data_IF_566097089379
#
_entry.id   IF_566097089379
#
_cell.length_a   1.000
_cell.length_b   1.000
_cell.length_c   1.000
_cell.angle_alpha   90.00
_cell.angle_beta   90.00
_cell.angle_gamma   90.00
#
_symmetry.space_group_name_H-M   'P 1'
#
loop_
_entity.id
_entity.type
_entity.pdbx_description
1 polymer ?
#
# COMPACT_ATOMS: atom_id res chain seq x y z
N UNK A 1 -17.88 -6.80 8.33
CA UNK A 1 -16.70 -7.47 8.32
C UNK A 1 -15.56 -6.50 9.09
N UNK A 2 -15.02 -5.48 8.36
CA UNK A 2 -13.87 -4.85 8.63
C UNK A 2 -14.08 -4.65 10.43
N UNK A 3 -14.94 -4.14 10.66
CA UNK A 3 -15.23 -3.60 12.35
C UNK A 3 -14.78 -4.59 12.83
N UNK A 4 -15.32 -6.02 12.94
CA UNK A 4 -15.66 -7.44 13.62
C UNK A 4 -14.14 -7.50 13.77
N UNK A 5 -13.27 -8.29 12.35
CA UNK A 5 -11.41 -8.58 12.36
C UNK A 5 -11.17 -7.53 13.15
N UNK A 6 -10.89 -6.78 13.35
CA UNK A 6 -10.41 -4.97 14.13
C UNK A 6 -9.70 -5.59 15.20
N UNK A 7 -10.94 -6.73 15.91
CA UNK A 7 -10.93 -6.84 17.63
C UNK A 7 -9.75 -7.98 17.54
N UNK A 8 -9.46 -8.86 16.73
CA UNK A 8 -8.79 -9.97 17.14
C UNK A 8 -7.55 -9.87 16.20
N UNK A 9 -7.51 -9.64 14.93
CA UNK A 9 -6.46 -9.52 13.53
C UNK A 9 -5.55 -7.98 13.36
N UNK A 10 -5.72 -7.13 14.08
CA UNK A 10 -4.31 -6.12 14.05
C UNK A 10 -5.13 -4.57 14.35
N UNK A 11 -4.42 -3.69 14.39
CA UNK A 11 -4.56 -2.37 14.50
C UNK A 11 -4.81 -1.76 13.16
N UNK A 12 -5.82 -1.54 12.81
CA UNK A 12 -6.37 -0.32 11.38
C UNK A 12 -6.18 0.74 11.35
N UNK A 13 -5.27 1.46 10.46
CA UNK A 13 -5.66 3.00 10.32
C UNK A 13 -5.93 2.97 8.86
N UNK A 14 -7.31 3.69 8.69
CA UNK A 14 -7.42 4.94 7.43
C UNK A 14 -6.98 5.49 7.11
N UNK A 15 -6.17 5.95 5.83
CA UNK A 15 -5.54 6.78 5.35
C UNK A 15 -6.75 7.48 4.59
N UNK A 16 -5.98 8.74 4.37
CA UNK A 16 -6.95 10.07 3.64
C UNK A 16 -7.02 9.62 2.08
N UNK A 17 -6.89 8.80 1.82
CA UNK A 17 -7.25 8.46 0.02
C UNK A 17 -7.70 7.05 0.09
N UNK A 18 -8.53 6.76 1.16
CA UNK A 18 -9.45 4.89 1.14
C UNK A 18 -7.77 3.86 1.34
N UNK A 19 -6.82 4.12 1.61
CA UNK A 19 -5.24 3.20 1.97
C UNK A 19 -5.79 2.88 3.58
N UNK A 20 -5.91 1.53 3.46
CA UNK A 20 -5.64 1.04 4.98
C UNK A 20 -4.75 0.75 5.42
N UNK A 21 -3.62 1.02 6.43
CA UNK A 21 -3.27 0.31 6.83
C UNK A 21 -3.32 -0.71 7.72
N UNK A 22 -2.89 -1.78 7.69
CA UNK A 22 -2.89 -2.89 8.53
C UNK A 22 -1.39 -3.60 9.47
N UNK A 23 -1.74 -4.00 11.01
CA UNK A 23 -0.44 -4.29 11.44
C UNK A 23 -0.78 -5.80 11.79
N UNK A 24 -0.60 -6.70 11.55
CA UNK A 24 -0.61 -8.10 11.94
C UNK A 24 -0.08 -7.99 13.56
N UNK A 25 -1.06 -8.86 14.43
CA UNK A 25 -0.76 -8.80 15.59
C UNK A 25 0.39 -9.83 16.18
N UNK A 26 1.46 -9.52 16.95
CA UNK A 26 2.51 -10.25 17.29
C UNK A 26 4.19 -9.92 16.45
N UNK A 27 3.72 -9.20 15.26
CA UNK A 27 4.53 -9.18 14.42
C UNK A 27 4.98 -7.39 14.25
N UNK A 28 5.74 -6.87 14.84
CA UNK A 28 6.40 -5.88 14.95
C UNK A 28 6.67 -5.01 13.04
N UNK A 29 6.92 -5.98 12.84
CA UNK A 29 7.76 -5.63 10.88
C UNK A 29 6.69 -5.83 10.16
N UNK A 30 5.21 -6.88 10.12
CA UNK A 30 4.80 -6.57 8.71
C UNK A 30 3.48 -5.92 8.85
N UNK A 31 3.74 -4.37 8.13
CA UNK A 31 2.80 -3.49 8.21
C UNK A 31 2.44 -3.90 6.72
N UNK A 32 1.09 -4.13 5.88
CA UNK A 32 0.95 -3.97 5.15
C UNK A 32 -0.11 -2.68 4.67
N UNK A 33 0.28 -1.92 3.42
CA UNK A 33 -1.51 -0.62 3.10
C UNK A 33 -2.06 -1.38 1.80
N UNK A 34 -2.85 -1.21 1.73
CA UNK A 34 -4.00 -1.57 0.79
C UNK A 34 -5.18 -0.80 0.50
N UNK A 35 -5.69 -1.24 -0.53
CA UNK A 35 -6.92 -0.42 -1.07
C UNK A 35 -8.03 -1.56 -1.01
N UNK A 36 -8.72 -1.80 -0.39
CA UNK A 36 -9.95 -2.77 -0.41
C UNK A 36 -10.92 -2.76 -1.81
N UNK A 37 -10.75 -3.64 -2.46
CA UNK A 37 -11.95 -4.02 -3.68
C UNK A 37 -13.42 -3.94 -3.42
N UNK A 38 -14.15 -3.22 -4.11
CA UNK A 38 -15.69 -2.61 -3.86
C UNK A 38 -16.05 -4.34 -4.14
N UNK A 39 -15.83 -4.71 -4.85
CA UNK A 39 -16.28 -6.46 -5.19
C UNK A 39 -15.95 -7.74 -3.78
N UNK A 40 -17.16 -7.84 -3.58
CA UNK A 40 -17.05 -9.09 -2.54
C UNK A 40 -17.35 -10.54 -3.29
N UNK A 41 -16.78 -11.68 -2.98
CA UNK A 41 -17.16 -12.61 -3.12
C UNK A 41 -17.22 -13.77 -1.98
N UNK A 42 -17.22 -15.53 -2.41
CA UNK A 42 -17.06 -16.15 -1.29
C UNK A 42 -15.63 -16.84 -1.39
N UNK A 43 -15.87 -17.08 -0.11
CA UNK A 43 -14.55 -17.98 0.39
C UNK A 43 -14.65 -19.16 1.12
N UNK A 44 -13.61 -20.28 1.06
CA UNK A 44 -14.31 -21.43 1.81
C UNK A 44 -12.97 -21.54 3.17
N UNK A 45 -12.20 -20.27 2.78
CA UNK A 45 -11.05 -20.16 3.92
C UNK A 45 -11.66 -19.56 5.42
N UNK A 46 -10.75 -19.69 6.35
CA UNK A 46 -11.49 -19.28 7.58
C UNK A 46 -11.38 -17.87 7.54
N UNK A 47 -12.24 -17.11 8.48
CA UNK A 47 -11.99 -15.79 8.79
C UNK A 47 -10.58 -15.15 9.29
N UNK A 48 -10.22 -14.11 8.44
CA UNK A 48 -8.84 -13.55 8.57
C UNK A 48 -8.27 -13.12 7.96
N UNK A 49 -7.30 -12.26 7.53
CA UNK A 49 -6.03 -12.30 6.67
C UNK A 49 -5.58 -12.89 5.78
N UNK A 50 -5.56 -13.19 4.27
CA UNK A 50 -4.79 -13.99 4.10
C UNK A 50 -3.95 -13.24 2.75
N UNK A 51 -3.18 -14.22 2.56
CA UNK A 51 -1.86 -13.48 1.72
C UNK A 51 -1.57 -14.17 0.32
N UNK A 52 -1.95 -14.04 -0.47
CA UNK A 52 -1.87 -14.81 -1.86
C UNK A 52 -0.31 -14.51 -2.86
N UNK A 53 0.33 -15.76 -3.14
CA UNK A 53 1.74 -15.13 -4.31
C UNK A 53 0.72 -15.53 -5.70
N UNK A 54 -0.08 -14.78 -6.48
CA UNK A 54 -0.19 -14.53 -7.71
C UNK A 54 0.61 -15.36 -8.65
N UNK A 55 -0.37 -16.40 -9.87
CA UNK A 55 0.80 -16.71 -10.39
C UNK A 55 2.11 -15.86 -11.50
N UNK A 56 1.57 -14.72 -11.45
CA UNK A 56 2.55 -13.73 -11.97
C UNK A 56 3.74 -12.82 -11.02
N UNK A 57 3.43 -13.47 -9.81
CA UNK A 57 4.67 -12.47 -8.97
C UNK A 57 3.90 -11.58 -7.92
N UNK A 58 2.85 -11.32 -8.27
CA UNK A 58 2.65 -10.01 -7.47
C UNK A 58 1.33 -11.01 -6.44
N UNK A 59 1.86 -10.29 -5.43
CA UNK A 59 1.35 -10.33 -3.71
C UNK A 59 0.29 -9.48 -3.81
N UNK A 60 -0.48 -10.79 -3.52
CA UNK A 60 -2.17 -9.62 -2.92
C UNK A 60 -2.33 -10.47 -1.80
N UNK A 61 -3.43 -9.26 -1.20
CA UNK A 61 -4.33 -10.10 0.35
C UNK A 61 -5.51 -10.25 -0.22
N UNK A 62 -6.07 -11.27 1.21
CA UNK A 62 -7.68 -10.52 1.00
C UNK A 62 -8.21 -11.11 2.52
N UNK A 63 -9.11 -10.04 2.80
CA UNK A 63 -9.99 -10.74 3.77
C UNK A 63 -10.91 -11.54 3.97
N UNK A 64 -11.12 -12.42 4.64
CA UNK A 64 -12.19 -13.69 4.78
C UNK A 64 -13.09 -13.44 6.20
N UNK A 65 -14.51 -13.28 5.82
CA UNK A 65 -15.36 -12.26 7.13
C UNK A 65 -16.20 -13.84 7.68
N UNK A 66 -16.50 -14.19 8.76
CA UNK A 66 -16.96 -15.33 9.67
C UNK A 66 -18.20 -16.08 8.91
N UNK A 67 -19.37 -14.77 7.68
CA UNK A 67 -20.10 -15.48 6.74
C UNK A 67 -19.56 -15.82 5.64
N UNK A 68 -18.20 -15.94 5.66
CA UNK A 68 -17.87 -16.91 4.42
C UNK A 68 -17.75 -15.92 3.30
N UNK A 69 -17.80 -14.76 3.49
CA UNK A 69 -17.73 -13.78 2.47
C UNK A 69 -15.85 -12.95 2.82
N UNK A 70 -15.15 -12.81 1.53
CA UNK A 70 -13.98 -12.64 0.81
C UNK A 70 -13.85 -10.96 0.75
N UNK A 71 -13.74 -10.37 0.96
CA UNK A 71 -12.64 -8.61 0.06
C UNK A 71 -11.21 -8.41 -0.45
N UNK A 72 -11.09 -8.96 -1.69
CA UNK A 72 -10.23 -8.67 -2.06
C UNK A 72 -9.52 -7.57 -1.75
N UNK A 73 -7.96 -7.05 -1.49
CA UNK A 73 -7.38 -5.97 -0.99
C UNK A 73 -5.93 -6.06 -1.72
N UNK A 74 -5.53 -4.91 -2.52
CA UNK A 74 -4.79 -4.40 -3.02
C UNK A 74 -3.28 -3.60 -2.76
N UNK A 75 -2.41 -4.06 -3.06
CA UNK A 75 -1.36 -2.82 -2.71
C UNK A 75 -1.55 -1.68 -2.95
N UNK A 76 -1.56 -0.18 -2.10
CA UNK A 76 -0.58 0.86 -2.27
C UNK A 76 -0.27 1.53 -1.43
N UNK A 77 -0.02 2.46 -1.63
CA UNK A 77 1.11 3.60 -0.50
C UNK A 77 -0.11 4.51 0.43
N UNK A 78 0.55 5.12 1.70
CA UNK A 78 -0.12 5.16 2.99
C UNK A 78 0.37 6.72 2.20
N UNK A 79 -1.12 7.35 1.97
CA UNK A 79 -1.02 9.00 1.80
C UNK A 79 -0.49 9.19 0.68
N UNK A 80 -1.54 9.14 -0.41
CA UNK A 80 -1.29 9.04 -2.05
C UNK A 80 -1.47 10.10 -2.25
N UNK A 81 -2.23 11.12 -1.60
CA UNK A 81 -1.81 12.59 -2.50
C UNK A 81 -0.51 13.09 -1.66
N UNK A 82 0.40 13.04 -0.96
CA UNK A 82 1.25 13.18 -0.81
C UNK A 82 2.84 12.72 -1.56
N UNK A 83 2.79 11.31 -2.25
CA UNK A 83 3.17 10.60 -3.27
C UNK A 83 2.98 11.48 -4.30
N UNK A 84 1.56 11.89 -4.88
CA UNK A 84 1.64 12.59 -5.99
C UNK A 84 2.21 13.92 -6.01
N UNK A 85 1.68 14.84 -4.53
CA UNK A 85 2.61 15.98 -4.85
C UNK A 85 4.30 16.12 -4.65
N UNK A 86 5.08 15.32 -4.44
CA UNK A 86 6.24 14.86 -4.37
C UNK A 86 6.63 14.84 -5.54
N UNK A 87 5.95 13.62 -6.53
CA UNK A 87 5.93 12.95 -7.57
C UNK A 87 5.91 13.79 -8.83
N UNK A 88 5.04 14.65 -8.72
CA UNK A 88 4.67 16.44 -9.60
C UNK A 88 6.02 16.91 -9.63
N UNK A 89 6.84 17.41 -8.33
CA UNK A 89 8.26 17.99 -8.32
C UNK A 89 9.06 17.59 -9.30
N UNK A 90 9.39 16.31 -10.05
CA UNK A 90 10.58 15.66 -10.97
C UNK A 90 10.31 16.56 -12.09
N UNK A 91 11.73 16.46 -12.28
CA UNK A 91 11.53 16.95 -14.18
C UNK A 91 10.86 16.32 -14.82
N UNK A 92 10.11 16.48 -16.17
CA UNK A 92 9.38 15.69 -16.92
C UNK A 92 8.45 14.88 -16.63
N UNK A 93 8.04 14.60 -15.27
CA UNK A 93 6.96 14.46 -14.73
C UNK A 93 5.62 15.32 -14.73
N UNK A 94 4.73 15.32 -15.96
CA UNK A 94 2.99 15.83 -16.46
C UNK A 94 2.33 15.48 -15.23
N UNK A 95 1.52 14.62 -15.19
CA UNK A 95 0.57 14.28 -14.42
C UNK A 95 1.01 12.85 -13.31
N UNK A 96 0.56 12.95 -12.14
CA UNK A 96 0.11 11.41 -11.31
C UNK A 96 -1.23 10.73 -11.70
N UNK A 97 -2.03 9.78 -11.31
CA UNK A 97 -3.35 9.61 -11.24
C UNK A 97 -3.13 8.25 -9.92
N UNK A 98 -3.67 8.34 -8.85
CA UNK A 98 -3.59 7.33 -8.15
C UNK A 98 -5.34 6.55 -8.75
N UNK A 99 -5.27 5.10 -8.72
CA UNK A 99 -6.33 4.65 -9.11
C UNK A 99 -6.77 3.89 -7.87
N UNK A 100 -8.33 3.21 -8.28
CA UNK A 100 -8.86 2.77 -7.07
C UNK A 100 -8.54 1.50 -7.01
N UNK A 101 -7.95 0.91 -7.90
CA UNK A 101 -6.80 -0.35 -7.69
C UNK A 101 -5.56 -0.41 -6.73
N UNK A 102 -5.45 0.93 -6.35
CA UNK A 102 -4.16 1.22 -5.53
C UNK A 102 -2.73 1.44 -6.13
N UNK A 103 -3.01 1.25 -7.30
CA UNK A 103 -2.13 1.90 -8.61
C UNK A 103 -1.82 3.32 -9.22
N UNK A 104 -1.14 3.38 -9.50
CA UNK A 104 -0.82 4.90 -9.68
C UNK A 104 -0.37 5.03 -11.64
N UNK A 105 -0.93 5.75 -12.20
CA UNK A 105 -0.59 6.53 -13.59
C UNK A 105 0.37 7.28 -13.52
N UNK A 106 1.86 7.91 -14.24
CA UNK A 106 2.17 8.77 -14.25
C UNK A 106 2.12 8.92 -15.87
N UNK A 107 2.38 10.41 -16.15
CA UNK A 107 2.57 10.60 -17.91
C UNK A 107 4.22 11.31 -17.72
N UNK A 108 5.15 10.69 -18.07
CA UNK A 108 6.52 11.23 -17.79
C UNK A 108 6.82 11.62 -19.34
N UNK A 109 7.54 12.38 -19.61
CA UNK A 109 7.64 13.29 -21.19
C UNK A 109 7.33 12.56 -22.34
N UNK A 110 5.78 12.42 -22.05
CA UNK A 110 5.17 12.02 -22.94
C UNK A 110 4.47 10.70 -22.88
N UNK A 111 4.97 10.33 -22.45
CA UNK A 111 4.89 8.78 -21.98
C UNK A 111 3.86 8.39 -20.52
N UNK A 112 3.25 6.90 -21.07
CA UNK A 112 2.27 6.74 -19.73
C UNK A 112 3.25 5.24 -19.21
N UNK A 113 3.33 5.46 -17.98
CA UNK A 113 3.89 4.93 -17.18
C UNK A 113 2.91 4.58 -15.82
N UNK A 114 2.61 3.20 -15.94
CA UNK A 114 2.21 2.65 -14.57
C UNK A 114 3.07 2.24 -13.39
N UNK A 115 2.89 2.74 -12.13
CA UNK A 115 3.50 2.44 -10.88
C UNK A 115 2.17 1.21 -9.61
N UNK A 116 3.21 0.36 -9.85
CA UNK A 116 2.52 -0.54 -8.73
C UNK A 116 2.89 -0.80 -7.70
N UNK A 117 2.59 -0.50 -6.32
CA UNK A 117 3.28 -0.79 -4.86
C UNK A 117 3.35 -1.91 -4.51
N UNK A 118 4.52 -2.38 -4.07
CA UNK A 118 4.12 -4.23 -3.32
C UNK A 118 3.77 -3.94 -2.23
N UNK A 119 3.17 -4.98 -2.03
CA UNK A 119 2.39 -5.20 -0.71
C UNK A 119 3.39 -5.23 0.62
N UNK A 120 4.47 -5.62 0.89
CA UNK A 120 5.39 -5.39 1.75
C UNK A 120 5.70 -4.14 1.53
N UNK A 121 5.94 -3.86 2.89
CA UNK A 121 6.24 -2.32 3.48
C UNK A 121 7.54 -2.27 4.57
N UNK A 122 8.69 -1.73 4.20
CA UNK A 122 9.43 -2.20 5.10
C UNK A 122 9.43 -0.37 6.19
N UNK A 123 10.13 -1.20 7.17
CA UNK A 123 9.01 -0.42 8.40
C UNK A 123 10.57 -0.10 9.60
N UNK A 124 10.90 1.25 9.54
CA UNK A 124 12.25 1.97 10.70
C UNK A 124 11.33 2.42 11.30
N UNK A 125 11.86 2.31 13.07
CA UNK A 125 11.69 3.23 14.06
C UNK A 125 12.20 4.54 13.81
N UNK A 126 11.66 5.78 13.91
CA UNK A 126 12.24 6.82 14.11
C UNK A 126 12.41 7.32 15.61
N UNK A 127 13.70 7.21 15.88
CA UNK A 127 14.30 7.52 16.95
C UNK A 127 14.28 9.26 16.80
N UNK A 128 14.03 9.30 18.05
CA UNK A 128 14.21 11.27 18.12
C UNK A 128 13.22 11.99 17.72
N UNK A 129 12.08 11.45 17.66
CA UNK A 129 10.78 12.29 17.68
C UNK A 129 10.67 13.42 16.48
N UNK A 130 11.64 13.18 15.54
CA UNK A 130 11.98 14.42 14.27
C UNK A 130 10.88 13.93 13.30
N UNK A 131 9.63 14.61 12.45
CA UNK A 131 9.29 14.82 11.63
C UNK A 131 10.22 14.76 10.44
N UNK A 132 9.81 13.33 9.67
CA UNK A 132 10.45 12.78 8.45
C UNK A 132 9.73 13.16 7.17
N UNK A 133 10.09 14.50 6.44
CA UNK A 133 9.26 14.81 5.14
C UNK A 133 9.00 13.60 4.06
N UNK A 134 7.75 13.53 3.21
CA UNK A 134 7.69 12.51 2.51
C UNK A 134 8.50 12.83 1.31
N UNK A 135 9.43 11.67 0.57
CA UNK A 135 10.34 11.40 0.01
C UNK A 135 10.41 10.13 -0.92
N UNK A 136 9.99 10.80 -2.37
CA UNK A 136 10.48 9.60 -3.15
C UNK A 136 11.69 9.64 -3.44
N UNK A 137 12.78 8.48 -4.15
CA UNK A 137 13.92 7.96 -4.51
C UNK A 137 13.87 6.95 -5.59
N UNK A 138 14.51 7.63 -7.07
CA UNK A 138 14.90 6.47 -7.86
C UNK A 138 15.72 5.50 -7.25
N UNK A 139 15.79 4.06 -7.06
CA UNK A 139 16.74 3.12 -6.97
C UNK A 139 17.76 2.76 -8.19
N UNK A 140 18.77 2.13 -8.25
CA UNK A 140 19.93 2.04 -9.53
C UNK A 140 19.13 0.49 -10.15
N UNK A 141 18.58 0.17 -9.32
CA UNK A 141 17.63 -0.98 -10.18
C UNK A 141 16.65 -0.67 -10.92
N UNK A 142 15.63 0.16 -11.15
CA UNK A 142 15.18 1.27 -11.92
C UNK A 142 13.61 0.84 -10.73
N UNK A 143 13.62 0.61 -9.57
CA UNK A 143 12.51 0.62 -8.11
C UNK A 143 12.10 1.93 -8.29
N UNK A 144 11.14 2.88 -7.88
CA UNK A 144 10.82 3.84 -7.05
C UNK A 144 10.45 3.16 -5.26
N UNK A 145 11.54 4.01 -4.81
CA UNK A 145 10.65 3.94 -3.30
C UNK A 145 10.01 4.99 -2.79
N UNK A 146 8.77 4.80 -2.28
CA UNK A 146 8.51 6.33 -1.56
C UNK A 146 8.76 6.22 -0.05
N UNK A 147 8.85 6.92 0.83
CA UNK A 147 9.06 7.02 2.66
C UNK A 147 8.04 7.76 3.00
N UNK A 148 7.13 7.61 4.02
CA UNK A 148 6.11 8.55 4.88
C UNK A 148 6.62 8.21 5.99
N UNK A 149 6.26 8.81 6.80
CA UNK A 149 6.07 8.94 8.73
C UNK A 149 4.69 8.60 8.79
N UNK A 150 4.32 7.78 9.33
CA UNK A 150 3.16 7.29 10.43
C UNK A 150 3.31 7.12 11.94
N UNK A 151 3.19 7.99 12.81
CA UNK A 151 3.35 7.82 14.03
C UNK A 151 5.39 8.00 14.07
N UNK A 152 5.27 6.95 14.98
CA UNK A 152 7.02 6.71 15.47
C UNK A 152 7.72 6.18 14.47
N UNK A 153 6.75 5.47 13.14
CA UNK A 153 7.65 4.49 12.33
C UNK A 153 7.67 5.13 10.68
N UNK A 154 8.84 5.36 10.44
CA UNK A 154 8.94 5.47 8.91
C UNK A 154 8.51 4.32 8.29
N UNK A 155 7.72 4.21 7.03
CA UNK A 155 7.17 3.42 6.18
C UNK A 155 8.20 4.06 4.86
N UNK A 156 8.38 2.39 4.21
CA UNK A 156 9.45 2.23 2.90
C UNK A 156 8.50 1.66 1.95
N UNK A 157 7.99 2.15 0.95
CA UNK A 157 7.26 1.33 -0.21
C UNK A 157 7.96 1.18 -1.18
N UNK A 158 8.05 -0.25 -1.83
CA UNK A 158 8.36 -0.30 -3.07
C UNK A 158 7.81 0.24 -4.83
N UNK A 159 7.97 1.08 -5.60
CA UNK A 159 6.69 0.55 -6.43
C UNK A 159 7.92 0.22 -7.85
N UNK A 160 7.07 -0.45 -8.56
CA UNK A 160 7.80 -1.66 -9.25
C UNK A 160 7.01 -0.13 -10.58
N UNK A 161 7.82 -0.44 -11.65
CA UNK A 161 7.56 0.31 -13.50
C UNK A 161 7.14 -1.62 -14.47
N UNK A 162 5.56 -0.82 -14.02
CA UNK A 162 5.20 -1.40 -15.46
C UNK A 162 4.90 -0.69 -16.81
N UNK A 163 5.19 -1.46 -17.57
CA UNK A 163 5.55 -1.22 -19.21
C UNK A 163 4.10 -1.82 -19.77
#
# INVERSE_FOLDING_TARGET
CVSKIVGEAGRFQMGEGGDVLLKRPGEKRHIIVVMFNPFVAESELSPGVHFMNTRKGQEEAMMVCEDGTMQPMRPTVLSPHKFIERGLKFDGVEQITHRMDGTFKVKFKGQDINLEPALDVEVEPVTDGKQIEPKIDLKQDGTLEYAVQNEMELLRFKLRIRQ
#
